data_IF_088384247840
#
_entry.id   IF_088384247840
#
_cell.length_a   1.000
_cell.length_b   1.000
_cell.length_c   1.000
_cell.angle_alpha   90.00
_cell.angle_beta   90.00
_cell.angle_gamma   90.00
#
_symmetry.space_group_name_H-M   'P 1'
#
loop_
_entity.id
_entity.type
_entity.pdbx_description
1 polymer ?
#
# COMPACT_ATOMS: atom_id res chain seq x y z
N UNK A 1 -12.84 59.18 4.01
CA UNK A 1 -13.10 58.11 3.32
C UNK A 1 -11.68 57.43 2.49
N UNK A 2 -11.87 55.52 3.14
CA UNK A 2 -10.49 55.37 2.62
C UNK A 2 -10.66 54.41 1.49
N UNK A 3 -9.48 54.69 0.71
CA UNK A 3 -9.03 54.36 -1.01
C UNK A 3 -9.10 52.79 -0.90
N UNK A 4 -9.74 52.46 -1.80
CA UNK A 4 -9.70 50.65 -2.66
C UNK A 4 -8.39 50.13 -3.26
N UNK A 5 -8.38 49.03 -3.14
CA UNK A 5 -7.95 47.90 -3.80
C UNK A 5 -6.57 47.22 -3.05
N UNK A 6 -6.30 45.93 -3.17
CA UNK A 6 -5.15 44.87 -3.36
C UNK A 6 -4.78 45.10 -1.79
N UNK A 7 -5.03 43.77 -1.58
CA UNK A 7 -4.14 43.03 -0.93
C UNK A 7 -4.79 41.42 -1.14
N UNK A 8 -4.57 40.65 -2.54
CA UNK A 8 -4.63 39.61 -2.58
C UNK A 8 -3.17 39.07 -2.50
N UNK A 9 -3.43 38.25 -1.19
CA UNK A 9 -1.73 37.96 -0.97
C UNK A 9 -2.01 36.21 0.12
N UNK A 10 -2.15 35.68 -0.53
CA UNK A 10 -0.96 34.17 -0.48
C UNK A 10 -1.14 33.34 1.26
N UNK A 11 -1.97 33.22 1.86
CA UNK A 11 -1.58 32.07 2.53
C UNK A 11 -1.82 30.53 1.99
N UNK A 12 -1.07 30.44 0.99
CA UNK A 12 -0.66 28.96 0.82
C UNK A 12 0.49 28.75 1.16
N UNK A 13 0.23 28.26 2.30
CA UNK A 13 1.13 27.66 3.50
C UNK A 13 1.44 26.05 2.83
N UNK A 14 2.70 26.11 2.14
CA UNK A 14 3.45 24.51 1.88
C UNK A 14 2.88 23.76 1.91
N UNK A 15 2.94 23.24 1.22
CA UNK A 15 2.92 22.17 0.01
C UNK A 15 4.18 21.46 0.52
N UNK A 16 4.32 20.83 1.31
CA UNK A 16 5.62 19.93 1.48
C UNK A 16 5.49 18.62 0.68
N UNK A 17 6.38 19.29 -0.57
CA UNK A 17 6.93 17.78 -1.20
C UNK A 17 7.49 16.64 -0.75
N UNK A 18 6.73 15.72 0.10
CA UNK A 18 6.95 14.66 0.15
C UNK A 18 7.66 14.04 -1.01
N UNK A 19 8.98 14.43 -1.31
CA UNK A 19 9.82 13.53 -1.58
C UNK A 19 9.10 11.78 -1.93
N UNK A 20 9.39 11.18 -2.77
CA UNK A 20 8.86 9.65 -2.75
C UNK A 20 10.18 9.05 -1.68
N UNK A 21 10.20 7.87 -1.16
CA UNK A 21 11.55 7.56 -0.76
C UNK A 21 11.25 6.54 -1.85
N UNK A 22 12.63 6.19 -2.35
CA UNK A 22 12.74 5.06 -3.60
C UNK A 22 12.14 3.74 -2.77
N UNK A 23 11.04 3.52 -3.85
CA UNK A 23 11.00 2.07 -3.87
C UNK A 23 11.64 0.84 -3.68
N UNK A 24 12.38 0.60 -2.42
CA UNK A 24 12.86 -0.52 -2.26
C UNK A 24 12.55 -2.00 -3.04
N UNK A 25 13.02 -2.28 -4.05
CA UNK A 25 12.77 -3.38 -4.61
C UNK A 25 12.55 -4.87 -3.92
N UNK A 26 11.22 -5.04 -3.31
CA UNK A 26 10.91 -6.08 -2.72
C UNK A 26 11.41 -7.72 -3.19
N UNK A 27 12.44 -8.12 -3.08
CA UNK A 27 12.61 -9.47 -3.01
C UNK A 27 11.71 -10.73 -2.08
N UNK A 28 11.49 -11.44 -3.52
CA UNK A 28 10.52 -12.87 -3.04
C UNK A 28 11.12 -13.31 -1.90
N UNK A 29 12.00 -13.50 -0.93
CA UNK A 29 12.43 -14.10 0.09
C UNK A 29 11.38 -12.82 1.12
N UNK A 30 11.16 -11.57 0.69
CA UNK A 30 10.43 -10.82 1.99
C UNK A 30 8.88 -11.63 2.53
N UNK A 31 8.25 -12.39 1.70
CA UNK A 31 7.46 -12.92 1.61
C UNK A 31 7.53 -14.48 2.78
N UNK A 32 8.92 -14.84 2.76
CA UNK A 32 8.50 -15.92 3.66
C UNK A 32 9.42 -15.41 4.90
N UNK A 33 9.21 -15.98 5.95
CA UNK A 33 9.64 -16.40 7.13
C UNK A 33 10.32 -17.02 7.41
N UNK A 34 11.75 -16.85 7.45
CA UNK A 34 12.34 -17.76 7.44
C UNK A 34 13.49 -18.34 8.91
N UNK A 35 12.72 -19.35 9.35
CA UNK A 35 12.88 -19.60 10.80
C UNK A 35 14.01 -20.75 11.09
N UNK A 36 15.32 -20.67 10.80
CA UNK A 36 16.21 -21.85 10.57
C UNK A 36 15.62 -22.35 9.63
N UNK A 37 15.48 -23.62 9.78
CA UNK A 37 15.56 -24.57 9.04
C UNK A 37 14.07 -24.53 8.22
N UNK A 38 13.26 -23.89 8.36
CA UNK A 38 11.44 -24.26 8.07
C UNK A 38 11.16 -22.89 7.19
N UNK A 39 10.61 -22.74 6.19
CA UNK A 39 10.13 -21.50 5.67
C UNK A 39 8.37 -21.20 6.04
N UNK A 40 8.13 -20.21 6.42
CA UNK A 40 6.68 -20.03 6.46
C UNK A 40 6.31 -18.75 6.00
N UNK A 41 5.48 -19.12 4.90
CA UNK A 41 4.42 -18.14 4.02
C UNK A 41 3.90 -17.36 4.89
N UNK A 42 3.99 -15.79 5.02
CA UNK A 42 3.66 -14.81 5.89
C UNK A 42 2.05 -14.41 5.65
N UNK A 43 2.27 -15.01 3.93
CA UNK A 43 0.74 -14.48 3.17
C UNK A 43 -0.26 -15.17 2.99
N UNK A 44 -1.77 -15.47 2.75
CA UNK A 44 -2.46 -16.58 2.19
C UNK A 44 -2.27 -17.02 0.97
N UNK A 45 -2.90 -18.41 1.13
CA UNK A 45 -2.80 -19.10 -0.27
C UNK A 45 -4.73 -18.89 -0.89
N UNK A 46 -4.54 -18.77 -2.26
CA UNK A 46 -5.91 -18.80 -2.63
C UNK A 46 -6.55 -19.87 -2.80
N UNK A 47 -8.03 -19.89 -2.29
CA UNK A 47 -8.76 -21.14 -1.81
C UNK A 47 -8.96 -21.78 -3.53
N UNK A 48 -9.43 -20.88 -4.59
CA UNK A 48 -9.04 -21.76 -5.83
C UNK A 48 -8.27 -22.00 -6.48
N UNK A 49 -7.06 -21.34 -6.42
CA UNK A 49 -5.86 -22.10 -7.28
C UNK A 49 -4.09 -22.54 -6.60
N UNK A 50 -4.54 -22.29 -5.17
CA UNK A 50 -3.77 -22.24 -4.47
C UNK A 50 -2.36 -21.42 -4.41
N UNK A 51 -2.14 -20.40 -5.45
CA UNK A 51 -1.38 -19.47 -5.18
C UNK A 51 -1.27 -18.75 -4.13
N UNK A 52 -0.13 -17.88 -3.71
CA UNK A 52 -0.28 -17.10 -2.75
C UNK A 52 -0.62 -15.89 -3.37
N UNK A 53 -1.33 -15.17 -2.06
CA UNK A 53 -2.45 -13.46 -2.38
C UNK A 53 -1.68 -12.37 -1.96
N UNK A 54 -1.12 -11.32 -2.53
CA UNK A 54 -1.20 -10.47 -2.18
C UNK A 54 -2.05 -9.48 -1.07
N UNK A 55 -1.99 -8.94 0.19
CA UNK A 55 -2.41 -8.43 1.02
C UNK A 55 -2.58 -6.75 0.54
N UNK A 56 -3.36 -6.14 0.29
CA UNK A 56 -3.45 -4.69 0.36
C UNK A 56 -3.97 -4.17 1.43
N UNK A 57 -3.34 -3.39 2.34
CA UNK A 57 -3.85 -2.98 3.72
C UNK A 57 -4.02 -1.32 3.67
N UNK A 58 -4.90 -1.34 2.61
CA UNK A 58 -5.39 0.32 2.43
C UNK A 58 -6.48 0.95 3.25
N UNK A 59 -7.34 1.68 2.26
CA UNK A 59 -8.58 2.00 2.52
C UNK A 59 -9.90 0.67 2.88
N UNK A 60 -9.61 -0.26 2.29
CA UNK A 60 -10.03 -1.48 2.86
C UNK A 60 -9.25 -2.73 2.91
N UNK A 61 -9.03 -3.85 3.68
CA UNK A 61 -8.16 -4.72 3.53
C UNK A 61 -8.27 -5.49 2.89
N UNK A 62 -7.95 -5.91 1.87
CA UNK A 62 -8.23 -6.97 1.21
C UNK A 62 -7.16 -8.14 0.55
N UNK A 63 -7.21 -8.87 -0.25
CA UNK A 63 -6.54 -10.01 -0.57
C UNK A 63 -6.62 -10.41 -2.46
N UNK A 64 -5.44 -10.03 -2.73
CA UNK A 64 -5.69 -10.39 -4.53
C UNK A 64 -4.68 -11.34 -4.76
N UNK A 65 -5.54 -12.80 -5.35
CA UNK A 65 -4.74 -13.41 -6.24
C UNK A 65 -3.71 -12.73 -7.47
N UNK A 66 -2.68 -13.16 -7.66
CA UNK A 66 -2.35 -12.45 -8.92
C UNK A 66 -2.37 -13.60 -10.25
N UNK A 67 -2.76 -14.55 -10.11
CA UNK A 67 -3.16 -15.61 -10.95
C UNK A 67 -4.19 -15.93 -11.49
N UNK A 68 -4.99 -16.14 -10.16
CA UNK A 68 -6.73 -16.17 -11.21
C UNK A 68 -7.60 -15.03 -10.90
N UNK A 69 -6.89 -14.10 -10.48
CA UNK A 69 -7.40 -12.34 -10.13
C UNK A 69 -8.64 -12.31 -9.00
N UNK A 70 -8.62 -13.19 -8.34
CA UNK A 70 -9.37 -13.24 -7.17
C UNK A 70 -9.30 -12.05 -6.08
N UNK A 71 -10.41 -11.59 -5.78
CA UNK A 71 -10.46 -10.48 -4.59
C UNK A 71 -11.33 -11.22 -3.60
N UNK A 72 -10.64 -11.15 -2.35
CA UNK A 72 -11.00 -11.70 -0.91
C UNK A 72 -10.96 -10.49 -0.46
N UNK A 73 -12.07 -10.19 0.42
CA UNK A 73 -12.33 -8.76 1.43
C UNK A 73 -11.88 -8.84 2.50
N UNK A 74 -11.75 -10.37 3.02
CA UNK A 74 -11.41 -10.55 4.64
C UNK A 74 -12.95 -9.76 5.23
N UNK A 75 -13.38 -11.21 6.11
CA UNK A 75 -14.61 -10.62 7.30
C UNK A 75 -13.96 -9.62 7.62
N UNK A 76 -15.20 -8.27 8.00
CA UNK A 76 -15.01 -7.24 8.74
C UNK A 76 -14.45 -7.47 10.50
#
# INVERSE_FOLDING_TARGET
>A
MSQAATTQQQKQAAKETQKPKAKKHRMRGDLYDLSGAVAKLKNRKCPRCGSVMAFHGGTAQRWVCGSCSFTDYGQK
#
